data_IF_181449580693
#
_entry.id   IF_181449580693
#
_cell.length_a   1.000
_cell.length_b   1.000
_cell.length_c   1.000
_cell.angle_alpha   90.00
_cell.angle_beta   90.00
_cell.angle_gamma   90.00
#
_symmetry.space_group_name_H-M   'P 1'
#
loop_
_entity.id
_entity.type
_entity.pdbx_description
1 polymer ?
#
# COMPACT_ATOMS: atom_id res chain seq x y z
N UNK A 1 -15.16 -11.20 -13.65
CA UNK A 1 -15.32 -10.83 -12.06
C UNK A 1 -14.31 -10.53 -11.47
N UNK A 2 -13.14 -9.32 -11.43
CA UNK A 2 -12.29 -9.37 -10.94
C UNK A 2 -12.52 -9.06 -9.22
N UNK A 3 -11.33 -9.28 -8.24
CA UNK A 3 -12.00 -9.47 -6.59
C UNK A 3 -11.31 -8.20 -6.75
N UNK A 4 -11.79 -6.85 -5.51
CA UNK A 4 -11.01 -5.82 -5.54
C UNK A 4 -11.51 -5.99 -3.90
N UNK A 5 -9.85 -5.69 -3.08
CA UNK A 5 -9.26 -6.40 -2.00
C UNK A 5 -8.51 -4.73 -1.36
N UNK A 6 -9.47 -4.10 -0.40
CA UNK A 6 -9.07 -3.14 0.24
C UNK A 6 -7.93 -3.87 1.78
N UNK A 7 -6.66 -3.37 2.02
CA UNK A 7 -6.21 -3.29 2.84
C UNK A 7 -6.10 -1.68 3.83
N UNK A 8 -6.43 -1.19 4.96
CA UNK A 8 -6.78 -0.47 5.48
C UNK A 8 -5.91 -0.58 6.70
N UNK A 9 -4.90 0.57 7.06
CA UNK A 9 -3.57 0.58 7.83
C UNK A 9 -4.03 1.67 8.74
N UNK A 10 -4.37 1.15 9.94
CA UNK A 10 -4.45 1.80 11.13
C UNK A 10 -3.18 2.41 12.17
N UNK A 11 -3.38 3.42 12.77
CA UNK A 11 -2.12 3.52 13.87
C UNK A 11 -1.11 3.70 13.46
N UNK A 12 -0.71 4.02 12.09
CA UNK A 12 0.26 4.41 11.24
C UNK A 12 1.24 6.15 11.96
N UNK A 13 0.09 7.09 11.72
CA UNK A 13 0.45 8.18 12.17
C UNK A 13 0.59 8.68 13.92
N UNK A 14 1.22 8.26 14.88
CA UNK A 14 1.39 8.31 16.21
C UNK A 14 0.80 10.32 16.40
N UNK A 15 1.01 10.80 15.44
CA UNK A 15 0.43 12.17 15.06
C UNK A 15 -0.92 12.91 14.94
N UNK A 16 -1.34 11.62 13.58
CA UNK A 16 -2.67 11.67 13.51
C UNK A 16 -3.59 10.27 13.25
N UNK A 17 -3.98 9.63 14.66
CA UNK A 17 -4.18 7.99 14.81
C UNK A 17 -5.50 8.20 13.34
N UNK A 18 -6.31 9.15 13.34
CA UNK A 18 -7.41 9.26 12.24
C UNK A 18 -7.13 9.41 10.87
N UNK A 19 -5.74 9.50 10.53
CA UNK A 19 -5.05 9.30 8.79
C UNK A 19 -5.15 7.91 8.24
N UNK A 20 -5.95 8.00 7.84
CA UNK A 20 -6.46 7.31 6.58
C UNK A 20 -5.00 6.60 6.03
N UNK A 21 -4.88 5.23 5.65
CA UNK A 21 -3.71 4.68 5.11
C UNK A 21 -4.20 3.30 4.62
N UNK A 22 -4.33 3.29 2.98
CA UNK A 22 -5.14 2.44 2.04
C UNK A 22 -4.39 1.95 1.05
N UNK A 23 -4.64 0.62 0.79
CA UNK A 23 -4.12 0.32 -0.64
C UNK A 23 -4.97 -0.53 -1.34
N UNK A 24 -5.54 -0.72 -2.48
CA UNK A 24 -6.43 -1.41 -2.76
C UNK A 24 -6.04 -2.27 -4.08
N UNK A 25 -6.02 -3.43 -4.26
CA UNK A 25 -5.89 -4.56 -4.84
C UNK A 25 -7.05 -5.19 -5.92
N UNK A 26 -6.91 -4.86 -7.20
CA UNK A 26 -7.67 -5.92 -8.12
C UNK A 26 -7.17 -7.61 -8.68
N UNK A 27 -7.43 -7.81 -8.21
CA UNK A 27 -6.99 -9.16 -9.21
C UNK A 27 -7.83 -10.30 -10.30
N UNK A 28 -7.20 -10.72 -11.27
CA UNK A 28 -8.26 -11.49 -12.41
C UNK A 28 -7.40 -12.55 -11.72
N UNK A 29 -6.63 -13.26 -11.01
CA UNK A 29 -6.11 -14.51 -10.94
C UNK A 29 -4.75 -14.96 -11.22
N UNK A 30 -4.01 -14.28 -11.95
CA UNK A 30 -3.10 -13.84 -12.86
C UNK A 30 -2.24 -13.22 -12.38
N UNK A 31 -2.50 -11.81 -12.20
CA UNK A 31 -2.21 -10.69 -11.84
C UNK A 31 -2.73 -9.43 -10.90
N UNK A 32 -2.00 -9.06 -10.42
CA UNK A 32 -2.24 -7.72 -8.96
C UNK A 32 -2.24 -6.43 -9.72
N UNK A 33 -3.20 -6.00 -9.92
CA UNK A 33 -3.48 -3.94 -9.99
C UNK A 33 -3.69 -3.34 -9.14
N UNK A 34 -2.78 -2.30 -8.56
CA UNK A 34 -3.56 -1.24 -7.58
C UNK A 34 -4.14 -0.42 -8.29
N UNK A 35 -5.41 -0.23 -7.60
CA UNK A 35 -6.86 0.42 -7.77
C UNK A 35 -6.59 2.08 -7.32
N UNK A 36 -6.41 1.64 -6.31
CA UNK A 36 -6.23 3.32 -5.26
C UNK A 36 -4.87 2.93 -3.93
N UNK A 37 -4.26 4.41 -3.08
CA UNK A 37 -3.19 3.90 -2.43
C UNK A 37 -3.28 5.28 -1.80
N UNK A 38 -3.88 5.26 -1.04
CA UNK A 38 -3.75 6.98 0.04
C UNK A 38 -3.08 6.55 1.54
N UNK A 39 -1.70 7.23 1.67
CA UNK A 39 -1.10 8.47 0.56
C UNK A 39 -0.30 7.32 -0.35
N UNK A 40 -0.06 8.30 -1.33
CA UNK A 40 0.71 7.61 -2.79
C UNK A 40 2.35 7.59 -2.10
N UNK A 41 2.54 6.30 -2.66
CA UNK A 41 3.93 5.77 -1.95
C UNK A 41 4.39 6.38 -3.80
N UNK A 42 6.06 6.61 -3.61
CA UNK A 42 6.70 6.71 -4.16
C UNK A 42 7.18 5.73 -5.32
N UNK A 43 7.64 4.44 -4.39
CA UNK A 43 8.20 3.25 -5.10
C UNK A 43 6.83 2.30 -5.32
N UNK A 44 5.51 3.18 -5.64
CA UNK A 44 4.65 1.48 -5.87
C UNK A 44 4.54 0.59 -6.34
N UNK A 45 5.28 1.41 -7.63
CA UNK A 45 4.95 0.28 -9.33
C UNK A 45 6.39 -0.82 -9.04
N UNK A 46 7.27 -0.37 -8.72
CA UNK A 46 8.17 -1.81 -8.08
C UNK A 46 8.01 -2.43 -7.13
N UNK A 47 7.15 -2.43 -6.41
CA UNK A 47 6.56 -3.39 -5.62
C UNK A 47 5.11 -4.06 -5.90
N UNK A 48 4.76 -3.39 -6.68
CA UNK A 48 3.49 -4.20 -7.60
C UNK A 48 4.16 -4.81 -8.36
N UNK A 49 5.20 -4.81 -9.37
CA UNK A 49 5.64 -5.53 -9.82
C UNK A 49 6.58 -7.20 -9.22
N UNK A 50 7.85 -6.43 -8.00
CA UNK A 50 8.00 -6.75 -7.29
C UNK A 50 7.11 -8.28 -7.03
N UNK A 51 5.46 -7.84 -6.79
CA UNK A 51 4.50 -8.76 -6.12
C UNK A 51 4.41 -9.86 -7.16
N UNK A 52 3.50 -9.25 -8.35
CA UNK A 52 3.17 -10.15 -9.66
C UNK A 52 4.82 -11.10 -10.29
N UNK A 53 5.75 -10.93 -9.40
CA UNK A 53 6.76 -11.93 -10.08
C UNK A 53 7.13 -12.61 -8.69
N UNK A 54 6.95 -12.29 -7.70
CA UNK A 54 7.07 -13.64 -6.66
C UNK A 54 5.76 -14.03 -5.87
N UNK A 55 4.51 -13.51 -6.17
CA UNK A 55 2.99 -13.95 -5.53
C UNK A 55 3.06 -14.00 -4.13
N UNK A 56 3.81 -12.86 -3.57
CA UNK A 56 4.20 -13.18 -1.82
C UNK A 56 3.25 -11.32 -1.20
N UNK A 57 2.12 -11.83 -1.50
CA UNK A 57 1.16 -10.76 -0.87
C UNK A 57 1.64 -10.30 0.62
N UNK A 58 1.84 -11.10 1.29
CA UNK A 58 2.90 -11.29 2.78
C UNK A 58 3.35 -9.99 2.83
N UNK A 59 4.48 -10.42 2.10
CA UNK A 59 5.65 -9.21 1.73
C UNK A 59 5.14 -8.10 1.61
N UNK A 60 4.70 -7.83 0.35
CA UNK A 60 4.24 -6.40 0.02
C UNK A 60 3.43 -6.02 0.90
N UNK A 61 2.23 -6.59 1.73
CA UNK A 61 1.94 -5.75 2.60
C UNK A 61 2.54 -4.96 3.73
N UNK A 62 3.62 -6.15 4.10
CA UNK A 62 4.88 -5.95 4.99
C UNK A 62 5.54 -4.33 4.41
N UNK A 63 5.71 -4.18 3.26
CA UNK A 63 6.58 -3.32 2.83
C UNK A 63 5.60 -1.95 2.47
N UNK A 64 4.22 -2.13 1.72
CA UNK A 64 3.61 -0.73 2.30
C UNK A 64 3.00 -0.22 3.32
N UNK A 65 3.10 -0.92 4.40
CA UNK A 65 2.97 -0.87 5.73
C UNK A 65 4.16 -0.14 6.30
N UNK A 66 5.19 -0.56 5.86
CA UNK A 66 6.47 0.09 6.12
C UNK A 66 7.05 1.92 5.29
N UNK A 67 6.17 2.08 4.50
CA UNK A 67 6.49 2.92 3.26
C UNK A 67 5.22 4.05 4.37
N UNK A 68 4.42 3.41 4.39
CA UNK A 68 3.54 4.74 5.31
C UNK A 68 3.68 4.58 6.40
N UNK A 69 4.85 4.07 7.29
CA UNK A 69 5.24 4.67 8.86
C UNK A 69 6.20 5.61 8.70
N UNK A 70 7.17 5.36 6.98
CA UNK A 70 8.01 6.52 6.59
C UNK A 70 7.36 7.57 6.33
N UNK A 71 6.25 7.44 5.59
CA UNK A 71 5.30 9.11 4.84
C UNK A 71 4.73 9.60 6.19
N UNK A 72 4.24 8.66 7.71
CA UNK A 72 3.73 9.44 7.96
C UNK A 72 5.05 10.35 9.54
N UNK A 73 6.01 10.31 8.77
CA UNK A 73 6.98 10.44 9.87
C UNK A 73 7.78 11.95 9.02
N UNK A 74 7.58 11.93 7.93
CA UNK A 74 7.80 12.63 7.25
C UNK A 74 7.34 14.52 7.41
N UNK A 75 8.07 15.58 7.61
CA UNK A 75 7.67 16.87 7.79
C UNK A 75 7.01 17.02 6.30
N UNK A 76 6.11 16.89 6.10
CA UNK A 76 5.44 18.18 4.47
C UNK A 76 6.52 18.92 4.01
N UNK A 77 7.02 18.61 3.10
CA UNK A 77 8.06 19.61 2.72
C UNK A 77 6.91 20.77 2.22
N UNK A 78 6.88 22.03 2.62
CA UNK A 78 6.02 22.92 1.91
C UNK A 78 6.54 24.08 0.67
#
# INVERSE_FOLDING_TARGET
DGSDITFVFNNISKKNPQQIFSISLMTDGVEYKVTDCQPAIDSLDELVMDLNNSNNLEKFIIQIRRKFCLISTMPNAK
#
